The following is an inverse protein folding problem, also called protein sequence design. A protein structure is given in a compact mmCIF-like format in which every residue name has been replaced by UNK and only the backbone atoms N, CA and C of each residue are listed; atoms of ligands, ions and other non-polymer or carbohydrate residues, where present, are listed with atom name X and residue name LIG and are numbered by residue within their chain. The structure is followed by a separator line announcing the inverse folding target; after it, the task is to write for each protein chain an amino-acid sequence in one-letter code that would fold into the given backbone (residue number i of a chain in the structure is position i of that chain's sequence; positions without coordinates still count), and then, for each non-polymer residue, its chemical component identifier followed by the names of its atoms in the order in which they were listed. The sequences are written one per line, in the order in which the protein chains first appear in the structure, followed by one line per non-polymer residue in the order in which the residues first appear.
data_IF_553112884140
#
_entry.id   IF_553112884140
#
_cell.length_a   1.000
_cell.length_b   1.000
_cell.length_c   1.000
_cell.angle_alpha   90.00
_cell.angle_beta   90.00
_cell.angle_gamma   90.00
#
_symmetry.space_group_name_H-M   'P 1'
#
loop_
_entity.id
_entity.type
_entity.pdbx_description
1 polymer ?
#
# COMPACT_ATOMS: atom_id res chain seq x y z
N UNK A 1 -20.31 -6.48 2.51
CA UNK A 1 -20.63 -8.34 2.15
C UNK A 1 -22.29 -8.15 2.30
N UNK A 2 -22.35 -8.47 3.92
CA UNK A 2 -23.83 -9.01 4.44
C UNK A 2 -24.39 -7.96 3.80
N UNK A 3 -24.51 -6.48 3.75
CA UNK A 3 -26.00 -5.40 3.87
C UNK A 3 -26.28 -5.05 2.64
N UNK A 4 -24.66 -5.59 1.24
CA UNK A 4 -25.07 -5.52 -0.15
C UNK A 4 -25.93 -6.61 -0.69
N UNK A 5 -25.73 -7.95 0.22
CA UNK A 5 -26.22 -9.49 -0.32
C UNK A 5 -27.95 -9.02 0.32
N UNK A 6 -28.28 -8.48 1.08
CA UNK A 6 -29.35 -8.17 2.15
C UNK A 6 -30.49 -6.74 1.03
N UNK A 7 -29.55 -5.73 0.69
CA UNK A 7 -30.16 -5.17 -0.02
C UNK A 7 -30.25 -5.10 -1.52
N UNK A 8 -30.09 -5.98 -2.21
CA UNK A 8 -30.00 -6.60 -3.15
C UNK A 8 -30.96 -7.71 -3.38
N UNK A 9 -31.30 -8.65 -2.29
CA UNK A 9 -32.00 -9.34 -2.23
C UNK A 9 -33.49 -8.61 -1.85
N UNK A 10 -33.47 -7.74 -1.25
CA UNK A 10 -34.98 -6.86 -0.88
C UNK A 10 -35.23 -6.07 -2.60
N UNK A 11 -34.51 -5.74 -3.27
CA UNK A 11 -34.59 -5.36 -4.40
C UNK A 11 -35.15 -6.13 -5.27
N UNK A 12 -34.70 -7.41 -5.85
CA UNK A 12 -35.12 -8.51 -6.60
C UNK A 12 -36.47 -9.03 -5.55
N UNK A 13 -36.96 -9.22 -4.40
CA UNK A 13 -37.84 -10.15 -4.36
C UNK A 13 -39.33 -8.50 -4.29
N UNK A 14 -38.97 -7.53 -4.29
CA UNK A 14 -39.88 -6.06 -4.54
C UNK A 14 -40.31 -6.18 -5.99
N UNK A 15 -39.43 -5.92 -7.23
CA UNK A 15 -39.48 -6.41 -8.01
C UNK A 15 -40.08 -7.68 -8.52
N UNK A 16 -39.92 -8.75 -7.91
CA UNK A 16 -40.78 -9.91 -8.35
C UNK A 16 -42.21 -9.92 -7.92
N UNK A 17 -42.39 -9.09 -6.65
CA UNK A 17 -43.65 -9.12 -5.93
C UNK A 17 -44.29 -7.84 -7.41
N UNK A 18 -43.86 -6.59 -7.80
CA UNK A 18 -44.28 -6.12 -8.33
C UNK A 18 -44.69 -6.55 -9.80
N UNK A 19 -43.77 -7.69 -10.29
CA UNK A 19 -44.36 -8.37 -11.95
C UNK A 19 -45.48 -9.21 -11.28
N UNK A 20 -45.10 -9.96 -10.44
CA UNK A 20 -46.53 -10.72 -10.21
C UNK A 20 -47.73 -10.53 -10.17
N UNK A 21 -47.89 -9.08 -9.19
CA UNK A 21 -48.62 -7.98 -8.59
C UNK A 21 -49.91 -8.12 -10.29
N UNK A 22 -49.37 -7.18 -11.29
CA UNK A 22 -49.31 -7.29 -12.76
C UNK A 22 -49.34 -8.17 -13.15
N UNK A 23 -49.24 -8.88 -13.49
CA UNK A 23 -49.45 -10.28 -14.48
C UNK A 23 -50.48 -11.22 -13.91
N UNK A 24 -50.61 -11.77 -12.70
CA UNK A 24 -51.63 -12.20 -12.07
C UNK A 24 -52.90 -12.17 -12.03
N UNK A 25 -53.96 -10.54 -12.24
CA UNK A 25 -55.07 -10.52 -12.26
C UNK A 25 -54.97 -10.71 -13.50
N UNK A 26 -54.73 -10.04 -14.58
CA UNK A 26 -54.87 -10.75 -16.13
C UNK A 26 -54.82 -12.40 -16.31
N UNK A 27 -53.98 -12.65 -16.31
CA UNK A 27 -53.84 -14.14 -16.33
C UNK A 27 -55.00 -15.12 -15.39
N UNK A 28 -54.96 -14.78 -14.46
CA UNK A 28 -56.07 -15.24 -13.62
C UNK A 28 -57.72 -15.55 -13.51
N UNK A 29 -57.66 -14.05 -14.70
CA UNK A 29 -59.11 -13.47 -15.08
C UNK A 29 -59.17 -14.54 -16.40
N UNK A 30 -58.09 -14.49 -17.46
CA UNK A 30 -58.70 -15.74 -18.21
C UNK A 30 -58.97 -16.95 -18.05
N UNK A 31 -58.35 -17.77 -16.37
CA UNK A 31 -58.09 -18.70 -16.29
C UNK A 31 -59.64 -18.56 -15.83
N UNK A 32 -59.67 -17.88 -15.37
CA UNK A 32 -60.93 -17.55 -14.72
C UNK A 32 -62.91 -18.11 -15.33
N UNK A 33 -62.88 -17.14 -16.50
CA UNK A 33 -63.14 -17.53 -17.82
C UNK A 33 -62.71 -18.66 -18.66
N UNK A 34 -61.99 -19.03 -19.14
CA UNK A 34 -61.70 -20.64 -19.06
C UNK A 34 -62.25 -21.65 -19.10
N UNK A 35 -62.61 -21.85 -17.60
CA UNK A 35 -63.17 -22.42 -16.82
C UNK A 35 -64.51 -22.34 -16.17
N UNK A 36 -65.46 -21.68 -16.99
CA UNK A 36 -66.84 -20.97 -16.63
C UNK A 36 -67.75 -21.93 -17.02
N UNK A 37 -67.65 -23.27 -18.12
CA UNK A 37 -67.90 -24.12 -18.10
C UNK A 37 -67.89 -25.32 -16.65
N UNK A 38 -66.91 -25.26 -16.11
CA UNK A 38 -67.01 -26.45 -15.27
C UNK A 38 -67.80 -26.43 -14.30
N UNK A 39 -67.37 -27.49 -13.74
CA UNK A 39 -68.65 -28.18 -12.64
C UNK A 39 -68.13 -27.91 -11.25
N UNK A 40 -67.00 -27.19 -11.24
CA UNK A 40 -66.19 -27.32 -9.78
C UNK A 40 -65.99 -26.07 -9.32
N UNK A 41 -66.99 -25.33 -8.88
CA UNK A 41 -66.79 -23.75 -8.27
C UNK A 41 -65.73 -23.81 -7.42
N UNK A 42 -65.01 -24.39 -6.73
CA UNK A 42 -63.50 -23.86 -6.13
C UNK A 42 -62.52 -24.09 -6.99
N UNK A 43 -62.41 -25.03 -7.63
CA UNK A 43 -61.17 -24.88 -9.08
C UNK A 43 -61.25 -23.37 -9.84
N UNK A 44 -62.00 -22.71 -10.06
CA UNK A 44 -62.72 -21.40 -10.47
C UNK A 44 -62.11 -20.61 -9.51
N UNK A 45 -62.41 -20.31 -8.13
CA UNK A 45 -62.27 -19.48 -7.33
C UNK A 45 -61.07 -18.98 -6.99
N UNK A 46 -59.85 -20.40 -6.34
CA UNK A 46 -58.65 -20.30 -6.46
C UNK A 46 -57.40 -19.20 -7.06
N UNK A 47 -57.92 -18.77 -8.24
CA UNK A 47 -56.96 -18.12 -8.79
C UNK A 47 -57.36 -16.39 -8.35
N UNK A 48 -58.35 -16.05 -8.26
CA UNK A 48 -58.76 -14.75 -7.70
C UNK A 48 -58.64 -14.57 -6.26
N UNK A 49 -58.56 -15.65 -5.56
CA UNK A 49 -57.35 -15.48 -3.92
C UNK A 49 -56.65 -15.07 -3.80
N UNK A 50 -55.79 -15.71 -4.83
CA UNK A 50 -54.16 -16.14 -4.74
C UNK A 50 -53.59 -14.92 -5.66
N UNK A 51 -54.57 -13.75 -6.65
CA UNK A 51 -54.01 -12.55 -7.68
C UNK A 51 -54.47 -11.75 -5.82
N UNK A 52 -55.51 -11.80 -5.08
CA UNK A 52 -55.45 -10.85 -4.03
C UNK A 52 -54.42 -10.97 -2.93
N UNK A 53 -54.21 -12.35 -2.72
CA UNK A 53 -53.23 -12.46 -1.56
C UNK A 53 -52.28 -11.63 -2.34
N UNK A 54 -51.61 -12.02 -3.73
CA UNK A 54 -50.29 -11.21 -4.08
C UNK A 54 -50.14 -9.69 -4.04
N UNK A 55 -51.16 -8.78 -4.41
CA UNK A 55 -51.63 -7.66 -4.34
C UNK A 55 -51.59 -7.13 -3.30
N UNK A 56 -52.11 -7.90 -2.09
CA UNK A 56 -52.04 -7.79 -1.00
C UNK A 56 -50.60 -7.13 -0.49
N UNK A 57 -49.96 -8.55 -0.58
CA UNK A 57 -48.63 -8.39 -0.24
C UNK A 57 -47.62 -7.54 -0.77
N UNK A 58 -47.61 -7.58 -1.98
CA UNK A 58 -47.21 -5.94 -2.86
C UNK A 58 -47.68 -4.99 -2.17
N UNK A 59 -48.48 -4.76 -1.61
CA UNK A 59 -49.41 -3.10 -0.82
C UNK A 59 -48.69 -2.98 0.44
N UNK A 60 -48.49 -4.32 1.10
CA UNK A 60 -47.58 -4.42 2.40
C UNK A 60 -46.41 -4.84 2.26
N UNK A 61 -45.73 -4.56 1.28
CA UNK A 61 -44.53 -4.91 1.00
C UNK A 61 -43.05 -4.26 2.07
N UNK A 62 -43.58 -3.00 1.86
CA UNK A 62 -42.56 -1.93 2.70
C UNK A 62 -42.67 -2.06 4.30
N UNK A 63 -43.57 -2.82 4.82
CA UNK A 63 -43.77 -2.75 6.12
C UNK A 63 -43.21 -4.42 6.60
N UNK A 64 -43.18 -5.16 6.52
CA UNK A 64 -42.95 -6.57 6.05
C UNK A 64 -41.13 -6.85 5.91
N UNK A 65 -40.93 -7.58 6.92
CA UNK A 65 -39.76 -8.09 6.79
C UNK A 65 -39.03 -8.81 5.94
N UNK A 66 -37.81 -8.64 5.55
CA UNK A 66 -37.56 -9.44 4.16
C UNK A 66 -37.40 -10.86 4.31
N UNK A 67 -37.51 -11.49 5.28
CA UNK A 67 -37.66 -12.98 5.65
C UNK A 67 -38.68 -13.00 5.65
N UNK A 68 -39.98 -12.62 6.18
CA UNK A 68 -40.94 -12.78 6.15
C UNK A 68 -41.36 -12.82 4.59
N UNK A 69 -41.18 -11.42 4.08
CA UNK A 69 -41.12 -11.34 2.70
C UNK A 69 -40.66 -12.10 1.48
N UNK A 70 -39.71 -12.98 1.76
CA UNK A 70 -39.39 -13.70 0.88
C UNK A 70 -39.89 -15.74 1.21
N UNK A 71 -40.22 -15.43 2.25
CA UNK A 71 -40.92 -16.76 2.98
C UNK A 71 -42.91 -16.81 2.46
N UNK A 72 -43.30 -16.05 2.33
CA UNK A 72 -44.75 -15.63 1.64
C UNK A 72 -44.12 -15.87 0.39
N UNK A 73 -43.33 -15.22 -0.51
CA UNK A 73 -43.33 -15.01 -1.71
C UNK A 73 -43.09 -16.51 -2.53
N UNK A 74 -41.96 -17.33 -1.72
CA UNK A 74 -41.54 -18.65 -2.23
C UNK A 74 -43.14 -19.68 -2.12
N UNK A 75 -43.72 -19.73 -1.01
CA UNK A 75 -44.99 -20.17 -0.77
C UNK A 75 -45.91 -19.84 -2.09
N UNK A 76 -46.25 -18.80 -2.66
CA UNK A 76 -46.60 -18.30 -3.72
C UNK A 76 -46.62 -18.93 -4.61
N UNK A 77 -45.44 -18.71 -5.05
CA UNK A 77 -44.48 -19.71 -6.25
C UNK A 77 -44.63 -21.22 -6.45
N UNK A 78 -44.80 -21.61 -4.97
CA UNK A 78 -45.14 -23.24 -4.79
C UNK A 78 -46.23 -23.70 -5.46
N UNK A 79 -47.45 -22.65 -4.49
CA UNK A 79 -48.85 -23.22 -4.52
C UNK A 79 -49.44 -22.66 -6.19
N UNK A 80 -48.70 -21.47 -6.69
CA UNK A 80 -48.97 -21.82 -8.11
C UNK A 80 -48.75 -22.84 -9.28
N UNK A 81 -47.43 -23.10 -8.68
CA UNK A 81 -46.98 -24.16 -9.08
C UNK A 81 -47.92 -26.09 -9.07
N UNK A 82 -48.48 -25.55 -7.86
CA UNK A 82 -49.33 -27.07 -7.73
C UNK A 82 -50.47 -26.63 -8.21
N UNK A 83 -50.97 -25.33 -8.36
CA UNK A 83 -52.62 -25.41 -9.22
C UNK A 83 -52.63 -25.50 -10.61
N UNK A 84 -51.30 -25.24 -11.24
CA UNK A 84 -51.06 -25.20 -12.67
C UNK A 84 -51.19 -26.83 -12.77
N UNK A 85 -50.14 -27.52 -12.25
CA UNK A 85 -49.75 -28.92 -12.40
C UNK A 85 -51.44 -29.66 -11.85
N UNK A 86 -52.32 -29.08 -10.93
CA UNK A 86 -53.59 -29.94 -11.17
C UNK A 86 -54.81 -29.39 -12.26
N UNK A 87 -54.35 -28.16 -13.31
CA UNK A 87 -55.12 -28.27 -14.00
C UNK A 87 -54.42 -28.58 -15.62
N UNK A 88 -53.84 -29.86 -15.20
CA UNK A 88 -52.60 -30.73 -16.21
C UNK A 88 -52.07 -29.65 -17.05
N UNK A 89 -51.30 -28.70 -16.60
CA UNK A 89 -50.49 -27.94 -17.39
C UNK A 89 -48.92 -27.62 -17.18
N UNK A 90 -48.56 -28.92 -17.56
CA UNK A 90 -47.02 -29.40 -16.51
C UNK A 90 -45.88 -28.42 -16.69
N UNK A 91 -45.91 -27.90 -18.44
CA UNK A 91 -45.22 -26.91 -18.58
C UNK A 91 -44.81 -25.73 -17.24
N UNK A 92 -46.32 -25.09 -17.21
CA UNK A 92 -46.28 -23.66 -16.07
C UNK A 92 -45.87 -24.36 -15.11
N UNK A 93 -46.16 -25.14 -14.48
CA UNK A 93 -45.91 -25.65 -13.25
C UNK A 93 -44.46 -25.58 -13.03
N UNK A 94 -43.73 -26.37 -13.94
CA UNK A 94 -42.17 -26.71 -13.60
C UNK A 94 -41.53 -25.57 -13.48
N UNK A 95 -41.93 -24.11 -14.25
CA UNK A 95 -41.46 -22.89 -14.52
C UNK A 95 -41.81 -22.15 -12.84
N UNK A 96 -42.97 -22.76 -12.38
CA UNK A 96 -43.52 -21.70 -11.10
C UNK A 96 -42.56 -22.53 -10.12
N UNK A 97 -42.31 -23.76 -9.82
CA UNK A 97 -41.33 -24.61 -9.30
C UNK A 97 -39.44 -24.40 -8.96
N UNK A 98 -38.98 -24.09 -10.07
CA UNK A 98 -38.27 -23.60 -10.96
C UNK A 98 -37.86 -22.26 -9.79
N UNK A 99 -38.97 -21.31 -10.20
CA UNK A 99 -38.93 -19.95 -9.64
C UNK A 99 -39.22 -19.75 -8.16
N UNK A 100 -39.80 -20.59 -7.33
CA UNK A 100 -39.95 -21.05 -6.03
C UNK A 100 -38.59 -21.77 -5.77
N UNK A 101 -37.51 -22.48 -6.34
CA UNK A 101 -36.24 -23.40 -5.59
C UNK A 101 -35.41 -21.65 -5.88
N UNK A 102 -34.94 -21.19 -7.11
CA UNK A 102 -34.51 -19.96 -7.26
C UNK A 102 -34.36 -19.00 -5.82
N UNK A 103 -35.69 -18.54 -5.81
CA UNK A 103 -35.68 -17.46 -4.64
C UNK A 103 -35.73 -18.05 -3.20
N UNK A 104 -35.80 -19.70 -3.04
CA UNK A 104 -35.55 -20.63 -1.74
C UNK A 104 -33.81 -20.45 -1.77
N UNK A 105 -32.96 -19.93 -2.57
CA UNK A 105 -31.38 -19.87 -2.65
C UNK A 105 -31.27 -18.44 -1.83
N UNK A 106 -31.93 -17.28 -1.48
CA UNK A 106 -31.97 -16.89 -0.93
C UNK A 106 -32.46 -16.33 0.55
N UNK A 107 -33.04 -17.59 0.46
CA UNK A 107 -33.22 -17.86 2.59
C UNK A 107 -31.96 -18.32 2.91
N UNK A 108 -31.89 -18.36 4.77
CA UNK A 108 -30.97 -18.40 5.45
C UNK A 108 -31.31 -19.56 5.67
N UNK A 109 -32.12 -20.45 5.22
CA UNK A 109 -31.86 -21.76 5.59
C UNK A 109 -31.56 -22.54 4.35
N UNK A 110 -30.06 -23.23 4.75
CA UNK A 110 -29.19 -23.77 3.57
C UNK A 110 -29.98 -24.79 2.92
N UNK A 111 -31.27 -26.00 3.59
CA UNK A 111 -31.64 -27.12 2.90
C UNK A 111 -32.82 -26.65 2.14
N UNK A 112 -33.29 -25.56 2.38
CA UNK A 112 -35.17 -24.99 1.86
C UNK A 112 -35.12 -25.61 0.06
N UNK A 113 -33.74 -24.82 -0.50
CA UNK A 113 -34.15 -25.15 -2.13
C UNK A 113 -34.14 -26.59 -2.34
N UNK A 114 -33.57 -27.48 -1.41
CA UNK A 114 -33.75 -28.91 -1.69
C UNK A 114 -34.79 -29.53 -1.61
N UNK A 115 -35.34 -29.10 -0.29
CA UNK A 115 -36.74 -29.62 0.59
C UNK A 115 -37.88 -29.21 -1.18
N UNK A 116 -38.09 -27.83 -0.84
CA UNK A 116 -39.16 -27.53 -2.03
C UNK A 116 -38.25 -28.29 -3.43
N UNK A 117 -37.23 -28.49 -3.74
CA UNK A 117 -37.40 -29.39 -5.30
C UNK A 117 -37.42 -30.82 -5.33
N UNK A 118 -37.84 -31.08 -4.05
CA UNK A 118 -37.95 -32.76 -3.90
C UNK A 118 -39.83 -32.93 -3.81
N UNK A 119 -40.11 -31.90 -2.80
CA UNK A 119 -41.81 -31.87 -2.98
C UNK A 119 -42.49 -31.44 -4.41
N UNK A 120 -41.62 -30.54 -5.19
CA UNK A 120 -41.96 -30.49 -6.32
C UNK A 120 -41.80 -31.53 -7.44
N UNK A 121 -40.95 -31.94 -7.69
CA UNK A 121 -40.41 -34.00 -7.71
C UNK A 121 -41.72 -34.56 -7.83
N UNK A 122 -41.45 -35.12 -6.27
CA UNK A 122 -42.47 -35.78 -6.03
C UNK A 122 -44.45 -35.81 -6.38
N UNK A 123 -44.53 -34.16 -6.33
CA UNK A 123 -45.80 -33.72 -6.89
C UNK A 123 -45.85 -34.03 -8.34
N UNK A 124 -45.12 -33.55 -9.44
CA UNK A 124 -44.78 -34.17 -10.74
C UNK A 124 -44.81 -35.14 -11.24
N UNK A 125 -43.91 -35.99 -10.47
CA UNK A 125 -44.01 -37.69 -10.81
C UNK A 125 -45.34 -38.13 -10.40
N UNK A 126 -46.11 -38.05 -9.24
CA UNK A 126 -47.47 -38.26 -9.23
C UNK A 126 -48.55 -38.15 -10.26
N UNK A 127 -48.57 -36.95 -10.66
CA UNK A 127 -49.35 -36.50 -11.09
C UNK A 127 -49.65 -36.62 -12.73
N UNK A 128 -47.69 -36.71 -13.33
CA UNK A 128 -47.35 -37.17 -14.31
C UNK A 128 -47.99 -38.75 -14.66
N UNK A 129 -47.64 -39.28 -13.41
CA UNK A 129 -48.71 -41.04 -13.32
C UNK A 129 -50.23 -41.58 -13.04
N UNK A 130 -50.54 -40.18 -12.65
CA UNK A 130 -52.35 -40.21 -12.77
C UNK A 130 -52.74 -39.61 -14.24
N UNK A 131 -52.11 -39.01 -14.96
CA UNK A 131 -52.41 -38.64 -16.51
C UNK A 131 -52.28 -40.01 -17.33
N UNK A 132 -51.10 -40.45 -17.27
CA UNK A 132 -50.73 -41.70 -17.72
C UNK A 132 -51.81 -42.97 -17.60
N UNK A 133 -52.31 -42.76 -16.39
CA UNK A 133 -53.11 -43.79 -16.21
C UNK A 133 -54.97 -43.29 -16.90
N UNK A 134 -55.12 -42.30 -17.55
CA UNK A 134 -56.69 -42.12 -17.56
C UNK A 134 -57.55 -42.07 -16.76
N UNK A 135 -56.83 -42.01 -15.26
CA UNK A 135 -58.14 -41.96 -14.41
C UNK A 135 -58.36 -40.19 -14.18
N UNK A 136 -59.38 -39.71 -14.58
CA UNK A 136 -60.48 -38.41 -14.93
C UNK A 136 -60.92 -37.86 -13.42
N UNK A 137 -59.62 -37.29 -13.07
CA UNK A 137 -59.71 -36.81 -11.64
C UNK A 137 -60.92 -35.92 -11.66
N UNK A 138 -61.63 -34.85 -12.42
CA UNK A 138 -62.13 -33.89 -12.87
C UNK A 138 -62.77 -34.29 -13.98
N UNK A 139 -64.14 -33.98 -14.40
CA UNK A 139 -64.58 -33.59 -15.57
C UNK A 139 -64.74 -32.39 -15.95
N UNK A 140 -63.43 -31.90 -16.42
CA UNK A 140 -62.96 -30.49 -17.05
C UNK A 140 -63.66 -30.73 -17.98
N UNK A 141 -64.86 -30.01 -18.97
CA UNK A 141 -65.06 -29.93 -20.08
C UNK A 141 -64.14 -28.83 -20.62
N UNK A 142 -63.29 -28.64 -20.89
CA UNK A 142 -62.63 -28.02 -21.89
C UNK A 142 -63.39 -28.11 -23.31
N UNK A 143 -63.96 -26.63 -23.72
CA UNK A 143 -65.11 -26.55 -25.21
C UNK A 143 -63.36 -27.06 -26.15
N UNK A 144 -63.21 -28.40 -26.52
CA UNK A 144 -61.96 -28.92 -26.96
C UNK A 144 -61.35 -28.14 -28.45
N UNK A 145 -62.54 -28.06 -29.30
CA UNK A 145 -62.39 -28.07 -30.92
C UNK A 145 -61.89 -26.46 -31.37
N UNK A 146 -61.76 -25.43 -30.46
CA UNK A 146 -61.07 -24.72 -30.75
C UNK A 146 -60.24 -24.25 -29.95
N UNK A 147 -59.81 -24.56 -28.83
CA UNK A 147 -58.54 -24.45 -27.74
C UNK A 147 -57.33 -25.35 -27.63
N UNK A 148 -57.72 -26.42 -28.86
CA UNK A 148 -55.67 -26.71 -28.95
C UNK A 148 -54.65 -26.12 -29.69
N UNK A 149 -55.16 -25.50 -30.93
CA UNK A 149 -54.35 -24.04 -31.41
C UNK A 149 -54.38 -23.15 -30.35
N UNK A 150 -54.97 -22.59 -29.25
CA UNK A 150 -54.96 -21.26 -28.60
C UNK A 150 -54.07 -22.01 -27.68
N UNK A 151 -54.14 -22.98 -26.64
CA UNK A 151 -53.33 -23.57 -25.96
C UNK A 151 -51.92 -23.95 -26.23
N UNK A 152 -51.84 -24.06 -27.74
CA UNK A 152 -50.22 -24.38 -28.20
C UNK A 152 -50.07 -22.40 -28.72
N UNK A 153 -50.62 -22.26 -29.07
CA UNK A 153 -49.84 -20.92 -28.88
C UNK A 153 -49.71 -19.89 -27.79
N UNK A 154 -50.52 -20.13 -26.54
CA UNK A 154 -50.60 -19.42 -25.48
C UNK A 154 -48.82 -20.39 -24.71
N UNK A 155 -48.66 -21.60 -24.92
CA UNK A 155 -47.91 -21.93 -24.75
C UNK A 155 -46.05 -21.54 -25.17
N UNK A 156 -46.19 -21.33 -26.71
CA UNK A 156 -45.30 -21.19 -27.38
C UNK A 156 -44.86 -19.59 -26.70
N UNK A 157 -45.86 -18.74 -26.34
CA UNK A 157 -46.04 -16.91 -26.34
C UNK A 157 -45.33 -16.99 -24.74
N UNK A 158 -45.95 -18.01 -23.95
CA UNK A 158 -45.20 -18.15 -22.51
C UNK A 158 -43.85 -18.34 -22.48
N UNK A 159 -43.14 -19.29 -23.54
CA UNK A 159 -42.07 -19.62 -23.68
C UNK A 159 -40.66 -18.75 -23.78
N UNK A 160 -41.07 -17.71 -25.41
CA UNK A 160 -40.84 -16.65 -25.59
C UNK A 160 -40.78 -15.53 -24.19
N UNK A 161 -41.95 -15.33 -23.92
CA UNK A 161 -41.62 -14.62 -22.40
C UNK A 161 -40.74 -14.93 -21.60
N UNK A 162 -40.75 -16.02 -21.63
CA UNK A 162 -40.41 -16.46 -19.53
C UNK A 162 -38.64 -16.65 -20.43
N UNK A 163 -38.44 -17.21 -21.89
CA UNK A 163 -36.35 -17.07 -22.45
C UNK A 163 -36.49 -15.63 -22.47
N UNK A 164 -36.92 -14.96 -22.94
CA UNK A 164 -36.49 -13.21 -23.06
C UNK A 164 -36.30 -13.04 -21.52
N UNK A 165 -37.09 -13.12 -20.47
CA UNK A 165 -36.88 -12.36 -18.91
C UNK A 165 -35.95 -13.03 -18.77
N UNK A 166 -35.94 -14.27 -18.78
CA UNK A 166 -34.40 -14.98 -18.44
C UNK A 166 -33.04 -14.90 -18.87
N UNK A 167 -32.93 -14.75 -20.01
CA UNK A 167 -32.09 -13.82 -20.69
C UNK A 167 -31.88 -12.56 -20.33
N UNK A 168 -32.45 -11.80 -20.36
CA UNK A 168 -32.56 -10.15 -19.51
C UNK A 168 -32.08 -10.14 -17.93
N UNK A 169 -32.47 -10.85 -17.43
CA UNK A 169 -31.74 -11.32 -15.98
C UNK A 169 -30.73 -11.89 -15.81
N UNK A 170 -30.08 -12.62 -16.83
CA UNK A 170 -28.66 -13.11 -17.22
C UNK A 170 -27.65 -11.81 -17.56
N UNK A 171 -28.08 -11.34 -18.65
CA UNK A 171 -27.61 -9.93 -19.40
C UNK A 171 -27.00 -9.54 -18.25
N UNK A 172 -28.74 -8.91 -17.16
CA UNK A 172 -28.32 -8.10 -16.00
C UNK A 172 -27.06 -8.63 -15.10
N UNK A 173 -27.10 -9.68 -14.86
CA UNK A 173 -26.17 -10.34 -13.84
C UNK A 173 -24.80 -10.62 -13.97
N UNK A 174 -24.58 -10.56 -15.67
CA UNK A 174 -23.10 -10.53 -16.02
C UNK A 174 -22.44 -9.27 -16.24
N UNK A 175 -23.28 -8.17 -16.47
CA UNK A 175 -22.84 -6.73 -16.60
C UNK A 175 -22.56 -5.95 -15.12
N UNK A 176 -22.94 -6.77 -13.88
CA UNK A 176 -23.02 -6.33 -12.40
C UNK A 176 -21.58 -7.11 -12.29
N UNK A 177 -21.80 -8.52 -12.56
CA UNK A 177 -20.58 -9.22 -12.47
C UNK A 177 -19.48 -8.30 -12.83
N UNK A 178 -19.18 -8.05 -13.79
CA UNK A 178 -18.28 -7.54 -15.02
C UNK A 178 -17.80 -6.04 -14.27
N UNK A 179 -18.92 -5.05 -13.74
CA UNK A 179 -18.41 -3.84 -12.99
C UNK A 179 -17.64 -3.93 -11.77
N UNK A 180 -17.99 -5.33 -10.80
CA UNK A 180 -17.34 -5.87 -10.05
C UNK A 180 -16.21 -6.10 -9.93
N UNK A 181 -15.87 -6.61 -10.60
CA UNK A 181 -14.22 -7.14 -11.00
C UNK A 181 -13.78 -5.90 -11.12
N UNK A 182 -14.37 -5.17 -12.44
CA UNK A 182 -13.56 -3.72 -12.49
C UNK A 182 -13.14 -2.99 -11.53
N UNK A 183 -14.14 -2.65 -10.61
CA UNK A 183 -14.11 -2.00 -8.99
C UNK A 183 -12.96 -2.88 -7.72
N UNK A 184 -12.46 -4.16 -8.17
CA UNK A 184 -12.02 -4.69 -7.13
C UNK A 184 -9.99 -4.60 -8.16
N UNK A 185 -10.14 -4.64 -8.88
CA UNK A 185 -9.25 -4.59 -10.09
C UNK A 185 -8.63 -3.09 -10.20
N UNK A 186 -9.23 -1.57 -9.94
CA UNK A 186 -9.14 -0.56 -9.44
C UNK A 186 -8.40 -0.26 -8.56
N UNK A 187 -9.23 -0.77 -7.02
CA UNK A 187 -8.87 -0.88 -5.54
C UNK A 187 -7.25 -1.49 -5.47
N UNK A 188 -6.98 -2.70 -6.19
CA UNK A 188 -5.89 -3.58 -6.07
C UNK A 188 -5.05 -2.36 -6.41
N UNK A 189 -5.25 -1.93 -7.44
CA UNK A 189 -3.98 -1.32 -8.72
C UNK A 189 -3.60 -0.08 -7.25
N UNK A 190 -4.75 0.58 -6.88
CA UNK A 190 -3.72 2.03 -6.25
C UNK A 190 -3.86 1.54 -4.87
N UNK A 191 -4.07 -0.02 -3.97
CA UNK A 191 -3.38 -0.45 -3.33
C UNK A 191 -1.94 -0.83 -3.42
N UNK A 192 -1.08 -1.29 -4.38
CA UNK A 192 -0.33 -1.65 -5.10
C UNK A 192 0.98 -0.76 -5.09
N UNK A 193 -0.19 0.57 -5.62
CA UNK A 193 0.65 1.52 -5.38
C UNK A 193 1.22 2.34 -4.79
N UNK A 194 0.38 2.31 -3.74
CA UNK A 194 0.51 2.59 -1.98
C UNK A 194 1.74 1.63 -1.37
N UNK A 195 1.95 0.68 -2.04
CA UNK A 195 2.83 -0.35 -1.21
C UNK A 195 4.37 0.16 -1.67
N UNK A 196 4.22 0.34 -2.68
CA UNK A 196 5.39 0.52 -3.58
C UNK A 196 6.43 2.15 -2.96
N UNK A 197 4.73 3.13 -3.44
CA UNK A 197 5.33 3.86 -2.01
C UNK A 197 6.05 4.43 -0.99
N UNK A 198 5.53 3.51 -0.16
CA UNK A 198 5.96 3.11 1.17
C UNK A 198 7.26 2.45 1.01
N UNK A 199 7.39 1.21 0.49
CA UNK A 199 8.40 0.47 0.30
C UNK A 199 9.70 1.96 -0.29
N UNK A 200 9.41 2.40 -1.35
CA UNK A 200 10.17 3.85 -1.38
C UNK A 200 10.69 4.76 -0.47
N UNK A 201 9.70 4.78 0.31
CA UNK A 201 9.79 6.03 1.51
C UNK A 201 10.73 5.22 2.96
N UNK A 202 10.63 4.20 2.93
CA UNK A 202 11.12 2.88 3.71
C UNK A 202 12.29 2.85 3.18
N UNK A 203 12.69 2.69 2.02
CA UNK A 203 14.30 2.44 1.52
C UNK A 203 15.01 3.64 1.76
N UNK A 204 14.55 5.30 1.32
CA UNK A 204 15.02 6.10 1.66
C UNK A 204 15.19 6.39 3.01
N UNK A 205 14.41 6.11 3.44
CA UNK A 205 14.77 6.23 5.57
C UNK A 205 15.82 6.04 5.92
N UNK A 206 16.15 4.75 5.41
CA UNK A 206 17.25 3.60 5.97
C UNK A 206 18.64 4.16 5.37
N UNK A 207 18.25 4.48 3.94
CA UNK A 207 19.28 5.14 3.01
C UNK A 207 20.25 6.04 4.04
N UNK A 208 18.90 7.03 3.58
CA UNK A 208 19.02 8.32 4.77
C UNK A 208 19.99 8.28 6.22
N UNK A 209 19.16 7.05 6.76
CA UNK A 209 19.59 6.75 8.19
C UNK A 209 21.49 5.87 8.31
N UNK A 210 21.45 5.06 6.96
CA UNK A 210 22.88 4.97 6.86
C UNK A 210 23.94 5.76 6.60
N UNK A 211 23.25 6.96 5.85
CA UNK A 211 24.05 8.22 5.59
C UNK A 211 24.58 8.91 7.12
N UNK A 212 23.56 9.26 7.38
CA UNK A 212 24.02 9.99 8.98
C UNK A 212 24.84 9.08 9.80
N UNK A 213 24.53 7.88 9.92
CA UNK A 213 25.53 7.08 10.87
C UNK A 213 26.71 6.98 10.06
N UNK A 214 27.21 6.60 8.78
CA UNK A 214 28.22 7.23 8.39
C UNK A 214 29.13 8.25 8.89
N UNK A 215 28.36 9.65 8.57
CA UNK A 215 28.45 11.18 8.48
C UNK A 215 28.91 10.55 10.32
N UNK A 216 28.18 10.23 11.40
CA UNK A 216 29.16 10.81 12.81
C UNK A 216 29.96 10.11 12.81
N UNK A 217 29.79 9.17 11.97
CA UNK A 217 31.33 8.00 12.31
C UNK A 217 32.49 8.35 12.03
N UNK A 218 32.79 9.28 10.56
CA UNK A 218 33.66 9.74 10.48
C UNK A 218 34.32 11.06 10.66
N UNK A 219 32.95 11.96 11.66
CA UNK A 219 33.03 12.93 12.82
C UNK A 219 33.76 12.76 13.52
N UNK A 220 33.41 11.44 14.34
CA UNK A 220 34.23 11.03 15.31
C UNK A 220 35.36 10.71 15.45
N UNK A 221 35.93 9.90 14.27
CA UNK A 221 37.18 9.67 13.50
C UNK A 221 38.10 10.48 13.17
N UNK A 222 37.22 11.87 12.73
CA UNK A 222 38.41 13.17 12.64
C UNK A 222 38.48 13.75 14.07
N UNK A 223 37.58 13.47 14.90
CA UNK A 223 37.58 13.90 16.26
C UNK A 223 38.76 14.09 16.91
N UNK A 224 38.66 12.33 17.00
CA UNK A 224 39.83 11.49 17.41
C UNK A 224 41.18 12.04 16.88
N UNK A 225 41.45 11.66 15.50
CA UNK A 225 42.55 12.23 15.04
C UNK A 225 42.92 13.55 15.17
N UNK A 226 42.33 14.61 15.25
CA UNK A 226 42.49 16.00 15.66
C UNK A 226 43.12 16.08 16.94
N UNK A 227 42.52 15.09 17.89
CA UNK A 227 42.60 15.09 19.16
C UNK A 227 44.36 14.19 19.71
N UNK A 228 44.41 13.51 18.66
CA UNK A 228 45.86 12.88 18.70
C UNK A 228 46.78 13.70 18.01
N UNK A 229 46.43 14.66 16.98
CA UNK A 229 47.57 15.41 16.42
C UNK A 229 47.26 17.31 17.42
N UNK A 230 46.45 17.03 18.30
CA UNK A 230 46.66 18.30 19.30
C UNK A 230 47.80 17.83 20.69
N UNK A 231 47.86 16.13 21.27
CA UNK A 231 48.37 15.83 21.48
C UNK A 231 50.16 16.02 21.48
N UNK A 232 50.38 15.45 20.03
CA UNK A 232 51.90 15.75 19.58
C UNK A 232 52.42 16.65 19.67
N UNK A 233 51.67 17.89 19.15
CA UNK A 233 51.66 19.19 19.37
C UNK A 233 52.22 19.76 20.86
N UNK A 234 51.60 19.49 21.75
CA UNK A 234 51.27 19.68 23.10
C UNK A 234 53.25 19.01 23.70
N UNK A 235 53.11 18.11 22.94
CA UNK A 235 54.12 17.03 23.44
C UNK A 235 55.73 17.77 22.99
N UNK A 236 55.54 17.97 21.62
CA UNK A 236 56.95 19.24 21.33
C UNK A 236 57.12 20.47 21.70
N UNK A 237 56.04 21.22 22.17
CA UNK A 237 56.34 22.54 22.78
C UNK A 237 56.18 22.44 23.73
N UNK A 238 55.95 21.19 25.37
CA UNK A 238 56.76 20.82 26.65
C UNK A 238 58.41 20.95 26.08
N UNK A 239 58.91 19.89 25.17
CA UNK A 239 60.06 19.83 24.86
C UNK A 239 61.13 20.90 24.52
N UNK A 240 60.48 21.40 23.84
CA UNK A 240 61.00 22.82 23.08
C UNK A 240 61.02 24.11 24.37
N UNK A 241 59.74 24.17 25.28
CA UNK A 241 60.49 25.29 26.60
C UNK A 241 61.49 24.16 27.44
N UNK A 242 60.95 22.69 27.32
CA UNK A 242 62.45 22.19 28.96
C UNK A 242 63.77 22.69 28.20
N UNK A 243 64.08 22.71 27.17
CA UNK A 243 65.30 22.98 26.61
C UNK A 243 65.40 24.36 26.05
N UNK A 244 64.60 24.90 26.75
CA UNK A 244 65.30 26.65 26.81
C UNK A 244 65.44 27.21 28.13
N UNK A 245 64.20 26.31 29.20
CA UNK A 245 64.86 26.16 30.63
C UNK A 245 66.07 25.67 30.71
N UNK A 246 66.67 24.70 29.95
CA UNK A 246 67.81 23.96 29.76
C UNK A 246 68.91 24.84 29.86
N UNK A 247 68.87 26.01 28.91
CA UNK A 247 69.71 26.65 27.93
C UNK A 247 70.46 27.61 29.33
N UNK A 248 68.77 28.38 29.71
CA UNK A 248 69.00 29.33 30.93
C UNK A 248 69.86 28.72 31.93
N UNK A 249 69.72 27.66 32.51
CA UNK A 249 70.23 27.18 33.70
C UNK A 249 71.65 27.13 33.13
N UNK A 250 72.13 26.57 31.85
CA UNK A 250 73.19 26.79 31.85
C UNK A 250 73.80 28.03 31.67
N UNK A 251 73.22 29.18 30.94
CA UNK A 251 73.85 30.25 31.11
C UNK A 251 74.02 31.20 32.29
N UNK A 252 73.44 30.51 33.17
CA UNK A 252 73.72 30.90 35.09
C UNK A 252 74.23 30.30 35.69
N UNK A 253 75.12 29.35 35.06
CA UNK A 253 76.15 28.17 35.83
C UNK A 253 75.70 27.34 36.61
N UNK A 254 74.59 27.18 36.52
CA UNK A 254 73.62 26.35 37.41
C UNK A 254 73.35 24.79 36.79
N UNK A 255 75.23 24.33 36.55
CA UNK A 255 74.96 22.78 35.70
C UNK A 255 74.01 21.59 36.50
N UNK A 256 74.18 21.69 38.10
CA UNK A 256 73.59 20.69 38.89
C UNK A 256 71.70 20.76 38.21
N UNK A 257 70.99 21.49 38.23
CA UNK A 257 69.50 21.68 37.85
C UNK A 257 69.70 21.43 36.19
N UNK A 258 71.03 22.03 35.50
CA UNK A 258 71.16 21.69 34.38
C UNK A 258 70.72 20.13 33.58
N UNK A 259 71.93 18.92 34.61
CA UNK A 259 72.19 17.81 34.68
C UNK A 259 70.86 17.14 34.95
N UNK A 260 69.90 16.99 35.84
CA UNK A 260 69.18 16.77 36.14
C UNK A 260 67.48 17.13 35.20
N UNK A 261 67.45 18.43 34.75
CA UNK A 261 66.91 18.19 33.13
C UNK A 261 67.36 17.55 32.04
N UNK A 262 68.67 17.13 32.02
CA UNK A 262 69.01 15.96 30.90
C UNK A 262 68.23 14.66 31.19
N UNK A 263 68.40 14.28 32.77
CA UNK A 263 67.97 12.67 32.64
C UNK A 263 66.97 12.93 32.52
N UNK A 264 65.85 13.90 32.51
CA UNK A 264 64.41 13.61 32.03
C UNK A 264 63.96 13.56 30.42
N UNK A 265 65.24 13.96 29.80
CA UNK A 265 64.69 13.89 28.23
C UNK A 265 64.89 12.82 27.42
N UNK A 266 65.26 11.20 28.61
CA UNK A 266 65.13 9.92 27.71
C UNK A 266 64.02 9.49 27.47
N UNK A 267 63.15 9.19 26.73
CA UNK A 267 62.30 8.21 26.34
C UNK A 267 61.50 8.44 24.86
N UNK A 268 61.36 9.53 24.55
CA UNK A 268 60.60 9.52 23.14
C UNK A 268 61.34 11.04 22.17
N UNK A 269 61.37 10.19 21.24
CA UNK A 269 61.89 11.07 19.91
C UNK A 269 61.00 11.86 19.27
N UNK A 270 60.61 13.18 19.98
CA UNK A 270 59.34 14.01 19.47
C UNK A 270 60.13 14.51 18.49
N UNK A 271 59.94 14.84 17.08
CA UNK A 271 60.27 14.99 16.52
C UNK A 271 59.22 15.79 15.27
N UNK A 272 60.01 17.19 14.55
CA UNK A 272 58.84 17.20 13.82
C UNK A 272 58.13 16.95 12.60
N UNK A 273 59.26 15.86 12.14
CA UNK A 273 58.64 14.74 11.31
C UNK A 273 57.64 13.42 11.80
N UNK A 274 57.33 13.40 13.03
CA UNK A 274 56.73 13.01 13.43
C UNK A 274 55.39 13.32 13.53
N UNK A 275 55.26 14.75 13.85
CA UNK A 275 53.80 15.77 13.36
C UNK A 275 53.62 15.56 12.29
N UNK A 276 54.65 15.92 11.01
CA UNK A 276 54.05 15.98 9.89
C UNK A 276 53.75 14.64 9.23
N UNK A 277 54.07 13.35 9.60
CA UNK A 277 53.25 12.23 9.89
C UNK A 277 52.36 12.03 10.25
N UNK A 278 51.52 12.19 11.13
CA UNK A 278 50.39 12.51 11.74
C UNK A 278 49.39 13.55 10.68
N UNK A 279 49.88 14.69 10.73
CA UNK A 279 49.86 15.71 9.93
C UNK A 279 48.93 15.16 8.49
N UNK A 280 49.84 14.19 8.31
CA UNK A 280 49.51 13.70 6.46
C UNK A 280 48.06 12.39 6.78
N UNK A 281 47.87 12.21 7.61
CA UNK A 281 47.15 10.97 7.93
C UNK A 281 46.14 12.01 8.10
N UNK A 282 45.89 13.33 8.39
CA UNK A 282 44.83 13.58 8.61
C UNK A 282 44.46 14.87 7.41
N UNK A 283 45.41 15.13 6.26
CA UNK A 283 45.29 15.66 5.71
C UNK A 283 46.20 15.18 4.21
N UNK A 284 45.49 13.86 3.51
CA UNK A 284 46.01 13.40 2.97
C UNK A 284 46.67 14.02 1.53
N UNK A 285 47.75 13.99 0.70
CA UNK A 285 48.22 14.51 -0.46
C UNK A 285 48.37 16.09 -0.22
N UNK A 286 47.78 17.03 1.22
CA UNK A 286 48.23 18.44 1.24
C UNK A 286 49.73 18.73 0.91
N UNK A 287 50.85 18.30 1.30
CA UNK A 287 52.29 18.62 1.34
C UNK A 287 52.36 17.77 -0.16
N UNK A 288 52.07 17.08 -0.89
CA UNK A 288 52.32 17.05 -2.33
C UNK A 288 51.71 17.95 -2.74
N UNK A 289 50.25 18.12 -2.68
CA UNK A 289 49.81 19.19 -3.75
C UNK A 289 50.28 20.75 -3.87
N UNK A 290 50.51 20.94 -2.19
CA UNK A 290 51.58 22.18 -1.82
C UNK A 290 52.93 21.99 -2.59
N UNK A 291 53.85 21.11 -2.74
CA UNK A 291 55.10 21.12 -3.96
C UNK A 291 54.94 21.14 -5.12
N UNK A 292 53.92 20.39 -5.74
CA UNK A 292 53.56 20.64 -6.58
C UNK A 292 53.05 21.84 -7.35
N UNK A 293 51.97 22.47 -6.37
CA UNK A 293 51.34 23.79 -6.62
C UNK A 293 52.09 25.19 -6.94
N UNK A 294 53.56 24.72 -5.45
CA UNK A 294 54.14 26.38 -5.02
C UNK A 294 55.36 25.26 -4.65
N UNK A 295 56.33 24.90 -6.28
CA UNK A 295 57.88 24.29 -6.16
C UNK A 295 58.82 25.01 -5.54
N UNK A 296 58.45 26.91 -5.64
CA UNK A 296 59.42 27.77 -4.49
C UNK A 296 59.29 27.70 -3.43
N UNK A 297 58.48 26.72 -2.64
CA UNK A 297 58.41 27.14 -1.18
C UNK A 297 59.82 25.60 -0.69
N UNK A 298 60.75 26.49 0.40
CA UNK A 298 61.85 25.64 0.74
C UNK A 298 61.14 25.27 1.93
N UNK A 299 61.73 23.41 1.98
CA UNK A 299 61.24 22.53 3.06
C UNK A 299 60.93 23.16 4.63
N UNK A 300 61.36 24.24 4.65
CA UNK A 300 60.92 25.52 5.87
C UNK A 300 59.60 25.75 5.64
N UNK A 301 59.50 26.28 4.44
CA UNK A 301 58.37 26.84 4.46
C UNK A 301 57.10 26.24 4.21
N UNK A 302 57.69 25.07 3.71
CA UNK A 302 56.77 23.86 3.54
C UNK A 302 55.97 23.55 5.39
N UNK A 303 57.08 23.51 6.16
CA UNK A 303 57.07 22.76 7.34
C UNK A 303 55.96 23.81 8.40
N UNK A 304 56.18 25.31 7.70
CA UNK A 304 55.70 26.71 8.27
C UNK A 304 54.22 26.22 8.04
N UNK A 305 53.93 26.24 6.50
CA UNK A 305 52.80 25.91 6.24
C UNK A 305 51.81 24.83 6.99
N UNK A 306 52.64 23.82 7.12
CA UNK A 306 52.01 22.67 7.60
C UNK A 306 51.34 23.18 9.23
N UNK A 307 52.35 23.70 9.97
CA UNK A 307 52.09 24.18 11.47
C UNK A 307 50.72 25.23 11.20
N UNK A 308 50.98 25.87 10.40
CA UNK A 308 49.76 27.07 10.03
C UNK A 308 48.69 26.79 9.75
N UNK A 309 48.72 25.56 9.10
CA UNK A 309 47.04 24.90 8.31
C UNK A 309 46.87 23.87 9.53
N UNK A 310 47.45 23.66 10.38
CA UNK A 310 47.22 22.92 11.74
C UNK A 310 46.62 24.04 12.39
N UNK A 311 46.20 24.88 12.55
CA UNK A 311 45.85 26.23 13.06
C UNK A 311 46.60 26.67 14.62
N UNK A 312 48.12 26.46 14.94
CA UNK A 312 49.31 26.65 15.75
C UNK A 312 49.29 28.16 15.50
N UNK A 313 49.02 28.59 16.46
CA UNK A 313 49.47 30.48 16.82
C UNK A 313 51.10 30.59 16.88
N UNK A 314 51.31 31.76 16.30
CA UNK A 314 52.78 32.05 16.40
C UNK A 314 53.88 31.69 17.41
N UNK A 315 52.96 32.10 18.59
CA UNK A 315 53.92 31.47 20.06
C UNK A 315 54.25 29.80 19.52
N UNK A 316 53.13 29.46 19.24
CA UNK A 316 53.44 27.90 19.87
C UNK A 316 54.42 27.22 18.54
N UNK A 317 54.00 27.87 16.89
CA UNK A 317 55.40 27.77 15.75
C UNK A 317 56.40 27.89 16.00
N UNK A 318 56.98 29.06 16.83
CA UNK A 318 58.33 29.65 17.33
C UNK A 318 58.54 28.74 18.14
N UNK A 319 58.07 27.83 19.35
CA UNK A 319 58.63 27.07 19.92
C UNK A 319 58.87 25.96 19.14
N UNK A 320 57.90 24.95 18.25
CA UNK A 320 58.47 24.17 17.52
C UNK A 320 59.26 24.08 16.77
N UNK A 321 59.31 25.36 15.88
CA UNK A 321 60.34 25.50 15.16
C UNK A 321 61.99 26.29 15.57
N UNK A 322 62.04 26.04 17.26
CA UNK A 322 63.12 26.69 17.83
C UNK A 322 63.77 28.14 17.23
N UNK A 323 62.52 28.91 17.40
CA UNK A 323 62.77 29.96 16.56
C UNK A 323 61.91 31.60 17.47
N UNK A 324 62.39 32.40 16.97
CA UNK A 324 61.31 33.98 18.00
C UNK A 324 60.32 33.82 17.34
N UNK A 325 58.89 34.45 17.39
CA UNK A 325 57.93 34.56 17.21
C UNK A 325 58.02 35.58 15.89
N UNK A 326 59.24 37.26 15.94
CA UNK A 326 59.66 37.45 15.19
C UNK A 326 59.95 37.12 13.76
N UNK A 327 60.95 35.77 13.51
CA UNK A 327 61.07 34.83 12.79
C UNK A 327 60.13 34.46 12.34
N UNK A 328 58.85 33.73 12.95
CA UNK A 328 57.35 33.32 12.47
C UNK A 328 56.90 34.45 11.70
N UNK A 329 56.69 35.61 11.98
CA UNK A 329 56.35 36.65 11.41
C UNK A 329 57.02 36.89 9.79
N UNK A 330 58.04 36.85 10.03
CA UNK A 330 59.09 36.81 8.89
C UNK A 330 58.75 35.91 8.07
N UNK A 331 59.12 34.42 8.36
CA UNK A 331 58.22 33.33 7.43
C UNK A 331 57.00 33.59 7.26
N UNK A 332 56.00 33.82 7.80
CA UNK A 332 54.72 34.14 7.24
C UNK A 332 54.51 35.26 5.72
N UNK A 333 55.17 36.44 6.30
CA UNK A 333 55.53 37.21 5.22
C UNK A 333 55.88 36.86 3.95
N UNK A 334 57.26 35.92 3.86
CA UNK A 334 57.81 35.41 3.46
C UNK A 334 56.74 34.15 2.15
N UNK A 335 55.91 33.34 2.95
CA UNK A 335 55.15 32.44 2.33
C UNK A 335 53.91 33.78 1.26
N UNK A 336 53.52 34.73 2.42
CA UNK A 336 52.23 35.42 1.53
C UNK A 336 52.95 36.21 0.50
N UNK A 337 54.40 36.36 0.13
CA UNK A 337 54.55 36.88 -1.20
C UNK A 337 55.13 35.43 -2.44
N UNK A 338 55.64 34.37 -1.62
CA UNK A 338 55.39 33.08 -2.45
C UNK A 338 54.06 32.70 -3.06
N UNK A 339 53.25 32.50 -1.91
CA UNK A 339 52.04 31.94 -2.62
C UNK A 339 50.97 33.43 -3.56
N UNK A 340 51.55 34.61 -2.97
CA UNK A 340 50.52 35.57 -3.83
C UNK A 340 49.08 35.71 -2.65
N UNK A 341 49.37 36.03 -1.87
CA UNK A 341 48.25 35.97 -0.50
C UNK A 341 48.47 37.37 -0.13
N UNK A 342 47.11 38.37 -0.54
CA UNK A 342 46.89 39.46 0.07
C UNK A 342 47.08 39.83 1.66
N UNK A 343 47.52 40.79 2.23
CA UNK A 343 47.97 40.78 3.82
C UNK A 343 46.64 40.78 4.53
N UNK A 344 45.25 40.49 3.63
CA UNK A 344 43.65 40.35 4.55
C UNK A 344 43.74 38.99 4.87
N UNK A 345 43.77 38.17 3.93
CA UNK A 345 43.54 36.69 3.75
C UNK A 345 44.93 36.12 4.83
N UNK A 346 43.69 35.36 5.25
CA UNK A 346 44.61 34.23 6.42
C UNK A 346 44.87 32.75 5.16
N UNK A 347 46.31 32.69 5.90
CA UNK A 347 47.13 31.72 5.23
C UNK A 347 46.70 30.10 5.64
N UNK A 348 46.20 30.16 6.44
CA UNK A 348 45.64 28.75 6.99
C UNK A 348 44.17 28.42 5.92
N UNK A 349 43.51 29.39 6.08
CA UNK A 349 42.38 29.46 5.27
C UNK A 349 42.67 29.06 3.49
N UNK A 350 43.14 29.94 3.14
CA UNK A 350 43.79 30.01 1.84
C UNK A 350 44.24 28.67 1.25
N UNK A 351 45.40 28.25 2.22
CA UNK A 351 45.92 26.84 1.46
C UNK A 351 44.99 25.85 1.89
N UNK A 352 44.25 25.85 3.05
CA UNK A 352 43.09 24.57 3.24
C UNK A 352 42.06 24.51 1.70
N UNK A 353 41.38 26.00 1.63
CA UNK A 353 40.43 26.35 -0.06
C UNK A 353 41.20 25.50 -0.90
N UNK A 354 42.10 26.13 -0.76
CA UNK A 354 43.26 25.50 -2.29
C UNK A 354 43.75 24.29 -2.85
N UNK A 355 43.81 24.09 -1.66
CA UNK A 355 44.43 22.57 -1.93
C UNK A 355 43.61 21.62 -1.61
N UNK A 356 42.27 21.63 -0.90
CA UNK A 356 41.31 20.55 -0.33
C UNK A 356 39.96 20.39 -1.65
N UNK A 357 39.85 21.97 -2.17
CA UNK A 357 38.78 21.89 -3.34
C UNK A 357 39.34 21.85 -3.98
N UNK A 358 39.10 20.54 -5.01
CA UNK A 358 39.80 20.69 -6.59
C UNK A 358 39.08 21.68 -7.28
N UNK A 359 39.67 22.36 -8.46
CA UNK A 359 39.26 23.46 -9.05
C UNK A 359 40.17 22.50 -10.43
N UNK A 360 39.63 21.42 -11.33
CA UNK A 360 38.69 21.51 -12.53
C UNK A 360 38.65 23.17 -12.62
N UNK A 361 39.67 23.42 -13.29
CA UNK A 361 39.94 24.73 -14.27
C UNK A 361 38.93 25.87 -14.16
N UNK A 362 38.82 27.37 -13.49
CA UNK A 362 38.18 27.81 -14.38
C UNK A 362 39.13 28.62 -15.48
#
# INVERSE_FOLDING_TARGET
MINFKRNLSNKIINYGLRFLSIISIPLNFIVFFALENSLCFIVRGIPVLLSLIIVGLFLYRDKVSLYSKLKSFILILFSTGIYTLFLGLLDMAALWFILAIIFAFFDRIKNLPLYIFLAALLLTISTGLLMMFKIPYIPIDYGFENCQFACVAIRIINFLIIGFLIFKILKMFFITIELYINEINDKNMVLEQLRDSKNNEAEQKFKNQLLKNNIEKHELELKYKNKELEKSFSKIIQFNNMFEDFKKDIRNNNYKKALLNINSFQTENYSLNNMIVVFNELYPQFIIKLKDNFPQLTETDINVCVLISSGLKSVEISRIMSVTEATVGTYRNRIRKKLNIESNVDIARFLIYRLTHNNSSI
#
